data_IF_070149854955
#
_entry.id   IF_070149854955
#
_cell.length_a   1.000
_cell.length_b   1.000
_cell.length_c   1.000
_cell.angle_alpha   90.00
_cell.angle_beta   90.00
_cell.angle_gamma   90.00
#
_symmetry.space_group_name_H-M   'P 1'
#
loop_
_entity.id
_entity.type
_entity.pdbx_description
1 polymer ?
#
# COMPACT_ATOMS: atom_id res chain seq x y z
N UNK A 1 -34.44 -23.85 28.35
CA UNK A 1 -34.18 -23.11 27.03
C UNK A 1 -33.97 -21.54 27.26
N UNK A 2 -32.91 -20.93 26.91
CA UNK A 2 -32.78 -19.74 26.53
C UNK A 2 -33.65 -19.26 25.69
N UNK A 3 -34.00 -18.46 25.91
CA UNK A 3 -35.28 -17.50 24.75
C UNK A 3 -33.55 -16.41 23.87
N UNK A 4 -34.40 -16.65 22.39
CA UNK A 4 -33.23 -16.14 21.57
C UNK A 4 -33.36 -14.75 21.62
N UNK A 5 -31.89 -14.16 21.80
CA UNK A 5 -31.71 -12.84 21.92
C UNK A 5 -32.28 -11.79 20.73
N UNK A 6 -33.13 -11.06 21.44
CA UNK A 6 -34.16 -9.80 20.92
C UNK A 6 -33.06 -9.19 19.32
N UNK A 7 -32.10 -8.80 20.09
CA UNK A 7 -31.02 -8.01 19.40
C UNK A 7 -30.26 -8.70 17.90
N UNK A 8 -30.62 -10.07 17.71
CA UNK A 8 -30.18 -10.82 16.64
C UNK A 8 -31.51 -11.03 15.55
N UNK A 9 -32.55 -10.88 16.16
CA UNK A 9 -34.09 -10.72 15.30
C UNK A 9 -33.93 -9.11 14.38
N UNK A 10 -33.21 -8.36 14.66
CA UNK A 10 -33.26 -6.79 14.44
C UNK A 10 -32.69 -6.70 13.48
N UNK A 11 -31.09 -7.58 13.51
CA UNK A 11 -30.29 -7.14 12.47
C UNK A 11 -30.34 -7.74 11.29
N UNK A 12 -31.03 -9.21 10.83
CA UNK A 12 -31.80 -10.00 10.06
C UNK A 12 -32.37 -8.83 9.10
N UNK A 13 -33.87 -8.34 9.95
CA UNK A 13 -34.56 -6.97 9.24
C UNK A 13 -34.07 -6.08 8.29
N UNK A 14 -32.91 -5.56 9.05
CA UNK A 14 -32.12 -4.32 8.16
C UNK A 14 -31.63 -4.56 7.02
N UNK A 15 -30.73 -5.65 6.91
CA UNK A 15 -29.89 -6.45 5.76
C UNK A 15 -30.62 -7.04 4.50
N UNK A 16 -32.39 -6.83 4.95
CA UNK A 16 -33.34 -7.30 4.23
C UNK A 16 -34.12 -6.33 3.30
N UNK A 17 -33.62 -5.49 3.86
CA UNK A 17 -34.20 -3.95 3.41
C UNK A 17 -33.42 -3.21 2.40
N UNK A 18 -32.00 -3.31 2.63
CA UNK A 18 -31.09 -2.55 1.93
C UNK A 18 -30.54 -3.26 0.15
N UNK A 19 -30.88 -4.52 -0.03
CA UNK A 19 -30.89 -5.03 -1.29
C UNK A 19 -31.88 -4.59 -1.89
N UNK A 20 -32.89 -4.00 -1.77
CA UNK A 20 -33.55 -3.14 -2.58
C UNK A 20 -33.46 -1.65 -3.70
N UNK A 21 -32.18 -1.04 -3.31
CA UNK A 21 -32.37 0.46 -3.64
C UNK A 21 -30.87 0.74 -4.16
N UNK A 22 -30.69 -0.44 -5.24
CA UNK A 22 -29.25 0.30 -5.99
C UNK A 22 -29.57 0.15 -7.35
N UNK A 23 -30.06 0.90 -8.19
CA UNK A 23 -30.50 1.01 -9.71
C UNK A 23 -29.72 2.73 -10.15
N UNK A 24 -28.92 2.52 -10.80
CA UNK A 24 -28.75 3.54 -12.34
C UNK A 24 -28.92 5.33 -11.82
N UNK A 25 -27.80 5.56 -12.79
CA UNK A 25 -27.69 7.04 -13.68
C UNK A 25 -26.75 6.43 -14.11
N UNK A 26 -26.64 7.30 -15.64
CA UNK A 26 -25.19 7.22 -16.46
C UNK A 26 -24.53 8.39 -16.89
N UNK A 27 -23.29 8.18 -17.16
CA UNK A 27 -22.51 9.36 -17.53
C UNK A 27 -22.11 9.71 -18.98
N UNK A 28 -21.95 10.67 -19.77
CA UNK A 28 -21.64 11.29 -20.86
C UNK A 28 -20.25 12.13 -20.82
N UNK A 29 -20.06 12.06 -21.95
CA UNK A 29 -18.44 12.38 -21.93
C UNK A 29 -18.56 14.18 -22.50
N UNK A 30 -17.59 14.65 -21.36
CA UNK A 30 -16.79 16.30 -21.42
C UNK A 30 -15.28 15.77 -21.77
N UNK A 31 -14.46 15.73 -23.10
CA UNK A 31 -13.14 16.12 -23.13
C UNK A 31 -12.50 17.54 -23.50
N UNK A 32 -12.96 18.29 -23.81
CA UNK A 32 -11.96 19.54 -24.89
C UNK A 32 -11.90 20.40 -22.98
N UNK A 33 -12.63 20.49 -22.48
CA UNK A 33 -12.31 21.60 -21.39
C UNK A 33 -11.63 21.17 -20.50
N UNK A 34 -11.47 19.56 -20.18
CA UNK A 34 -10.93 18.52 -19.18
C UNK A 34 -9.02 19.33 -19.83
N UNK A 35 -8.80 19.19 -20.74
CA UNK A 35 -7.39 19.33 -21.52
C UNK A 35 -6.84 20.54 -21.15
N UNK A 36 -7.78 22.15 -20.90
CA UNK A 36 -7.57 23.00 -20.51
C UNK A 36 -7.15 23.15 -19.49
N UNK A 37 -8.14 22.10 -18.34
CA UNK A 37 -8.01 22.06 -16.60
C UNK A 37 -7.13 21.50 -16.21
N UNK A 38 -6.38 20.57 -17.06
CA UNK A 38 -5.70 19.56 -16.72
C UNK A 38 -4.39 20.26 -16.62
N UNK A 39 -4.02 21.53 -18.04
CA UNK A 39 -2.68 21.93 -17.86
C UNK A 39 -2.72 22.90 -16.89
N UNK A 40 -3.77 23.84 -16.54
CA UNK A 40 -3.90 24.60 -15.35
C UNK A 40 -3.65 23.81 -13.97
N UNK A 41 -3.69 22.65 -13.69
CA UNK A 41 -3.64 21.76 -12.71
C UNK A 41 -2.19 21.44 -12.73
N UNK A 42 -1.99 21.22 -14.04
CA UNK A 42 -0.44 20.86 -14.02
C UNK A 42 0.17 22.33 -13.67
N UNK A 43 0.59 23.03 -14.14
CA UNK A 43 0.65 24.25 -13.52
C UNK A 43 1.28 24.51 -11.81
N UNK A 44 -0.30 24.34 -11.33
CA UNK A 44 -0.43 24.24 -10.13
C UNK A 44 0.60 23.49 -9.00
N UNK A 45 -0.05 22.21 -9.80
CA UNK A 45 0.85 21.26 -8.94
C UNK A 45 2.48 21.33 -8.93
N UNK A 46 3.13 21.73 -10.31
CA UNK A 46 4.73 22.23 -10.58
C UNK A 46 5.01 23.58 -9.24
N UNK A 47 3.91 24.06 -9.13
CA UNK A 47 4.30 25.53 -8.55
C UNK A 47 4.02 24.94 -6.75
N UNK A 48 3.26 23.87 -6.18
CA UNK A 48 3.12 23.62 -5.24
C UNK A 48 4.42 22.40 -4.79
N UNK A 49 4.86 21.78 -5.80
CA UNK A 49 6.07 20.54 -5.41
C UNK A 49 7.97 21.82 -5.46
N UNK A 50 7.48 22.85 -5.85
CA UNK A 50 8.59 23.82 -5.85
C UNK A 50 8.52 24.04 -4.21
N UNK A 51 7.65 23.67 -3.30
CA UNK A 51 8.05 24.20 -1.88
C UNK A 51 8.46 22.29 -1.33
N UNK A 52 9.82 22.62 -0.71
CA UNK A 52 10.26 21.36 -0.02
C UNK A 52 9.85 20.33 0.55
N UNK A 53 8.75 21.46 1.50
CA UNK A 53 7.98 20.64 2.57
C UNK A 53 6.88 19.77 1.72
N UNK A 54 6.35 20.53 0.93
CA UNK A 54 5.29 19.69 -0.08
C UNK A 54 5.51 18.19 -0.94
N UNK A 55 6.95 17.99 -1.57
CA UNK A 55 7.82 17.51 -2.16
C UNK A 55 7.64 16.46 -1.33
N UNK A 56 8.53 16.98 0.15
CA UNK A 56 8.46 15.80 1.29
C UNK A 56 7.41 14.55 1.53
N UNK A 57 5.96 15.52 1.68
CA UNK A 57 4.95 15.07 1.54
C UNK A 57 4.92 14.00 0.92
N UNK A 58 4.72 14.60 -0.48
CA UNK A 58 4.14 13.69 -1.64
C UNK A 58 5.52 12.60 -2.12
N UNK A 59 6.60 12.28 -1.70
CA UNK A 59 7.28 11.11 -1.48
C UNK A 59 7.25 10.11 -0.20
N UNK A 60 6.62 10.31 0.87
CA UNK A 60 6.14 9.90 1.91
C UNK A 60 4.41 9.35 1.57
N UNK A 61 3.99 9.69 0.78
CA UNK A 61 2.60 9.83 0.35
C UNK A 61 2.33 8.34 -0.98
N UNK A 62 3.52 8.75 -1.87
CA UNK A 62 3.30 7.82 -3.29
C UNK A 62 4.57 7.51 -3.67
N UNK A 63 5.53 7.30 -2.60
CA UNK A 63 6.45 6.67 -2.99
C UNK A 63 6.59 5.30 -1.73
N UNK A 64 6.46 3.85 -2.32
CA UNK A 64 6.61 2.48 -1.82
C UNK A 64 7.27 1.84 -2.78
N UNK A 65 8.57 1.83 -2.20
CA UNK A 65 9.32 0.29 -2.17
C UNK A 65 8.52 -1.12 -2.49
N UNK A 66 9.42 -1.64 -3.79
CA UNK A 66 9.33 -2.94 -3.75
C UNK A 66 9.01 -3.53 -2.87
N UNK A 67 9.48 -3.87 -1.57
CA UNK A 67 9.43 -4.76 -0.82
C UNK A 67 8.63 -4.16 0.20
N UNK A 68 8.62 -2.96 0.66
CA UNK A 68 7.81 -2.44 1.61
C UNK A 68 5.48 -1.97 1.16
N UNK A 69 5.80 -2.16 0.08
CA UNK A 69 4.35 -2.06 -0.88
C UNK A 69 3.09 -3.49 -0.04
N UNK A 70 3.57 -4.33 -0.80
CA UNK A 70 2.53 -5.68 0.16
C UNK A 70 2.06 -5.34 1.70
N UNK A 71 3.50 -5.01 2.61
CA UNK A 71 3.26 -4.15 4.12
C UNK A 71 2.30 -3.62 4.67
N UNK A 72 2.07 -2.31 3.92
CA UNK A 72 1.43 -1.40 3.60
C UNK A 72 0.26 -1.10 2.62
N UNK A 73 0.24 -2.10 2.29
CA UNK A 73 -1.12 -2.13 1.21
C UNK A 73 -2.03 -3.20 1.77
N UNK A 74 -1.53 -3.93 3.06
CA UNK A 74 -1.94 -5.12 3.58
C UNK A 74 -2.83 -4.09 4.71
N UNK A 75 -4.39 -4.51 5.06
CA UNK A 75 -5.41 -3.60 5.88
C UNK A 75 -5.61 -4.55 6.96
N UNK A 76 -4.90 -5.00 7.79
CA UNK A 76 -5.00 -6.00 8.77
C UNK A 76 -6.60 -5.84 9.56
N UNK A 77 -6.86 -4.38 9.63
CA UNK A 77 -8.35 -4.16 9.93
C UNK A 77 -9.28 -4.65 9.40
N UNK A 78 -9.29 -4.73 7.88
CA UNK A 78 -10.34 -5.09 6.97
C UNK A 78 -10.15 -6.75 6.63
N UNK A 79 -9.21 -7.23 7.19
CA UNK A 79 -8.71 -8.46 7.24
C UNK A 79 -9.36 -9.56 8.60
N UNK A 80 -9.25 -8.44 9.34
CA UNK A 80 -10.23 -9.02 10.91
C UNK A 80 -12.14 -8.56 10.49
N UNK A 81 -12.23 -7.69 10.02
CA UNK A 81 -13.94 -7.01 9.45
C UNK A 81 -13.96 -8.60 8.68
N UNK A 82 -13.52 -8.77 7.73
CA UNK A 82 -13.64 -9.99 6.59
C UNK A 82 -13.91 -10.86 7.76
N UNK A 83 -13.16 -11.63 8.42
CA UNK A 83 -12.70 -12.74 9.51
C UNK A 83 -13.58 -12.55 10.33
N UNK A 84 -14.82 -11.96 11.27
CA UNK A 84 -16.09 -11.62 12.23
C UNK A 84 -17.14 -11.45 10.97
N UNK A 85 -16.66 -11.97 9.61
CA UNK A 85 -18.41 -11.45 8.63
C UNK A 85 -18.78 -9.79 8.36
N UNK A 86 -17.80 -8.96 8.29
CA UNK A 86 -18.59 -7.84 8.58
C UNK A 86 -17.81 -6.77 7.55
N UNK A 87 -16.77 -7.45 6.64
CA UNK A 87 -16.34 -6.63 5.37
C UNK A 87 -17.47 -6.33 4.68
N UNK A 88 -18.41 -6.73 4.42
CA UNK A 88 -19.20 -6.44 3.26
C UNK A 88 -20.05 -5.19 3.88
N UNK A 89 -20.19 -4.59 5.05
CA UNK A 89 -21.26 -3.35 5.72
C UNK A 89 -20.67 -2.67 5.25
N UNK A 90 -21.65 -1.79 4.94
CA UNK A 90 -21.05 -0.28 4.48
C UNK A 90 -20.86 0.78 5.59
N UNK A 91 -22.24 0.56 6.77
CA UNK A 91 -22.27 1.51 7.83
C UNK A 91 -22.70 0.26 8.98
N UNK A 92 -21.83 0.34 10.10
CA UNK A 92 -22.03 -0.16 11.20
C UNK A 92 -22.53 0.59 12.06
N UNK A 93 -23.47 0.17 13.00
CA UNK A 93 -24.48 0.83 14.05
C UNK A 93 -23.21 1.19 15.28
N UNK A 94 -24.14 2.56 16.25
CA UNK A 94 -22.64 2.62 17.01
C UNK A 94 -22.50 1.50 18.25
N UNK A 95 -23.55 0.73 18.64
CA UNK A 95 -23.62 -0.92 18.84
C UNK A 95 -22.55 -1.90 18.16
N UNK A 96 -22.37 -1.95 17.25
CA UNK A 96 -21.28 -3.20 16.36
C UNK A 96 -20.18 -2.04 16.32
N UNK A 97 -20.07 -1.03 16.38
CA UNK A 97 -18.83 -0.18 16.62
C UNK A 97 -18.34 -0.57 17.86
N UNK A 98 -19.18 -0.70 19.32
CA UNK A 98 -18.54 -0.82 20.46
C UNK A 98 -17.93 -2.12 20.46
N UNK A 99 -18.92 -3.23 19.92
CA UNK A 99 -18.17 -4.76 19.62
C UNK A 99 -17.39 -4.80 19.98
N UNK A 100 -16.93 -4.35 18.01
CA UNK A 100 -15.57 -3.94 17.34
C UNK A 100 -14.18 -3.28 18.37
N UNK A 101 -14.70 -2.48 18.87
CA UNK A 101 -13.43 -1.97 19.68
C UNK A 101 -13.52 -2.35 20.68
N UNK A 102 -14.42 -3.16 21.36
CA UNK A 102 -14.14 -3.81 22.60
C UNK A 102 -13.09 -5.20 22.20
N UNK A 103 -13.43 -6.15 21.07
CA UNK A 103 -12.63 -7.18 20.87
C UNK A 103 -10.97 -6.55 20.13
N UNK A 104 -10.72 -5.50 19.84
CA UNK A 104 -9.59 -5.34 19.48
C UNK A 104 -8.80 -4.70 20.18
N UNK A 105 -8.87 -4.50 21.46
CA UNK A 105 -8.60 -4.42 22.70
C UNK A 105 -8.50 -3.11 22.88
N UNK A 106 -7.61 -2.65 23.82
CA UNK A 106 -6.63 -1.10 24.34
C UNK A 106 -6.50 -0.28 23.28
N UNK A 107 -6.80 0.90 22.99
CA UNK A 107 -6.48 1.73 21.69
C UNK A 107 -5.27 1.86 22.35
N UNK A 108 -3.90 1.92 21.44
CA UNK A 108 -2.75 2.30 21.74
C UNK A 108 -2.62 3.74 21.43
N UNK A 109 -2.21 4.29 22.45
CA UNK A 109 -1.50 5.56 22.52
C UNK A 109 -0.49 6.10 21.62
N UNK A 110 -0.29 7.10 20.68
CA UNK A 110 0.76 7.37 19.53
C UNK A 110 1.60 7.64 20.43
N UNK A 111 2.90 7.02 20.62
CA UNK A 111 3.87 7.11 21.37
C UNK A 111 5.18 6.71 20.93
N UNK A 112 6.68 7.52 21.09
CA UNK A 112 8.02 7.34 21.00
C UNK A 112 8.03 5.46 20.69
N UNK A 113 7.57 4.57 21.73
CA UNK A 113 7.59 3.35 22.17
C UNK A 113 6.80 2.81 21.03
N UNK A 114 5.64 3.26 20.84
CA UNK A 114 4.72 2.58 19.59
C UNK A 114 5.42 2.62 18.15
N UNK A 115 5.96 3.68 17.71
CA UNK A 115 6.51 4.15 16.44
C UNK A 115 7.99 2.91 16.38
N UNK A 116 8.37 3.14 17.62
CA UNK A 116 9.55 2.38 17.29
C UNK A 116 9.64 0.48 17.23
N UNK A 117 8.24 0.12 18.27
CA UNK A 117 7.87 -1.88 17.74
C UNK A 117 7.15 -1.31 16.24
N UNK A 118 6.42 -0.91 15.57
CA UNK A 118 5.90 -0.72 14.38
C UNK A 118 7.23 -0.64 13.15
N UNK A 119 8.29 0.16 13.60
CA UNK A 119 9.49 0.47 12.44
C UNK A 119 9.82 -1.23 12.86
N UNK A 120 10.10 -1.93 14.30
CA UNK A 120 10.85 -2.78 14.17
C UNK A 120 10.34 -4.47 13.60
N UNK A 121 8.89 -4.28 13.36
CA UNK A 121 7.72 -5.15 12.81
C UNK A 121 8.41 -4.94 11.58
N UNK A 122 8.42 -4.16 10.65
CA UNK A 122 8.52 -3.20 9.49
C UNK A 122 10.09 -3.68 8.67
N UNK A 123 11.08 -3.86 9.82
CA UNK A 123 12.09 -4.34 10.23
C UNK A 123 12.31 -6.21 9.83
N UNK A 124 11.45 -6.67 10.74
CA UNK A 124 11.88 -8.17 10.89
C UNK A 124 11.16 -8.80 9.19
N UNK A 125 10.01 -8.07 8.88
CA UNK A 125 9.38 -8.52 8.09
C UNK A 125 10.47 -8.06 6.61
N UNK A 126 11.10 -6.95 6.41
CA UNK A 126 11.65 -6.61 5.29
C UNK A 126 12.79 -8.06 5.24
N UNK A 127 13.73 -7.79 6.54
CA UNK A 127 14.54 -9.06 6.41
C UNK A 127 13.91 -10.05 6.21
N UNK A 128 12.66 -10.94 6.49
CA UNK A 128 12.24 -12.17 6.10
C UNK A 128 11.71 -12.23 4.77
N UNK A 129 11.58 -11.44 4.00
CA UNK A 129 11.85 -11.27 2.63
C UNK A 129 13.01 -11.47 1.77
N UNK A 130 13.69 -10.60 2.40
CA UNK A 130 14.96 -10.60 1.82
C UNK A 130 15.29 -11.88 1.57
N UNK A 131 15.94 -13.01 2.92
CA UNK A 131 15.85 -13.90 2.96
C UNK A 131 15.35 -14.62 2.03
N UNK A 132 13.84 -14.67 1.78
CA UNK A 132 12.79 -15.49 0.81
C UNK A 132 13.28 -15.22 -0.24
N UNK A 133 13.55 -14.12 -0.66
CA UNK A 133 14.50 -13.51 -2.04
C UNK A 133 15.45 -14.20 -2.57
N UNK A 134 16.70 -14.46 -1.04
CA UNK A 134 18.07 -15.20 -1.59
C UNK A 134 17.64 -16.32 -1.78
N UNK A 135 17.11 -17.47 -0.97
CA UNK A 135 16.46 -18.59 -1.48
C UNK A 135 15.89 -18.80 -2.69
N UNK A 136 15.25 -17.60 -3.22
CA UNK A 136 14.94 -18.04 -4.16
C UNK A 136 15.81 -18.24 -5.51
N UNK A 137 16.54 -17.13 -5.18
CA UNK A 137 17.37 -16.76 -6.23
C UNK A 137 18.29 -18.37 -6.41
N UNK A 138 18.70 -18.53 -5.08
CA UNK A 138 19.68 -19.78 -4.94
C UNK A 138 19.27 -21.08 -5.42
N UNK A 139 17.29 -21.13 -6.11
CA UNK A 139 16.79 -22.12 -6.43
C UNK A 139 16.92 -23.07 -4.87
N UNK A 140 16.65 -22.78 -3.95
CA UNK A 140 16.15 -23.65 -2.68
C UNK A 140 14.68 -23.71 -2.83
N UNK A 141 14.13 -22.97 -2.90
CA UNK A 141 12.69 -22.72 -2.77
C UNK A 141 11.91 -22.30 -4.09
N UNK A 142 10.79 -23.29 -4.23
CA UNK A 142 9.96 -23.40 -5.42
C UNK A 142 8.81 -22.02 -5.07
N UNK A 143 8.41 -21.14 -6.19
CA UNK A 143 7.88 -20.61 -6.14
C UNK A 143 7.73 -19.19 -5.03
N UNK A 144 7.35 -17.85 -5.62
CA UNK A 144 6.88 -16.51 -4.76
C UNK A 144 5.64 -17.16 -3.82
N UNK A 145 5.73 -16.72 -2.47
CA UNK A 145 4.34 -16.63 -1.79
C UNK A 145 3.32 -15.45 -2.61
N UNK A 146 2.07 -15.86 -2.26
CA UNK A 146 1.21 -15.29 -3.13
C UNK A 146 0.74 -13.52 -2.65
N UNK A 147 1.52 -13.84 -1.13
CA UNK A 147 1.29 -12.42 -0.24
C UNK A 147 2.79 -11.32 -0.10
N UNK A 148 3.72 -12.12 -1.08
CA UNK A 148 5.09 -11.48 -1.57
C UNK A 148 5.04 -10.53 -2.88
N UNK A 149 5.42 -9.31 -2.94
CA UNK A 149 5.75 -8.79 -4.16
C UNK A 149 6.68 -9.17 -5.25
N UNK A 150 6.60 -9.71 -6.45
CA UNK A 150 7.88 -9.98 -7.31
C UNK A 150 8.96 -9.08 -6.81
N UNK A 151 10.17 -9.77 -6.94
CA UNK A 151 11.29 -9.44 -6.48
C UNK A 151 12.13 -8.75 -7.96
N UNK A 152 12.67 -7.09 -7.17
CA UNK A 152 12.91 -6.68 -8.87
C UNK A 152 14.20 -7.36 -8.98
N UNK A 153 14.29 -7.48 -10.65
CA UNK A 153 15.11 -7.71 -11.84
C UNK A 153 16.14 -7.24 -12.02
N UNK A 154 16.99 -7.65 -12.68
CA UNK A 154 17.68 -7.13 -13.95
C UNK A 154 17.16 -6.45 -14.95
N UNK A 155 17.16 -5.32 -15.34
CA UNK A 155 16.72 -4.84 -16.42
C UNK A 155 15.28 -3.89 -16.71
N UNK A 156 14.75 -4.23 -14.99
CA UNK A 156 13.59 -3.65 -14.75
C UNK A 156 13.85 -1.93 -14.58
N UNK A 157 12.59 -0.93 -15.15
CA UNK A 157 12.70 0.36 -14.93
C UNK A 157 12.03 0.35 -13.94
N UNK A 158 12.39 1.91 -12.83
CA UNK A 158 12.47 1.59 -11.42
C UNK A 158 12.18 3.26 -11.54
N UNK A 159 11.29 3.88 -10.55
CA UNK A 159 11.87 5.28 -9.65
C UNK A 159 12.97 4.77 -8.10
N UNK A 160 13.84 5.51 -7.93
CA UNK A 160 14.61 5.68 -7.17
C UNK A 160 14.80 6.65 -6.45
N UNK A 161 15.44 6.37 -4.67
CA UNK A 161 15.64 7.91 -4.49
C UNK A 161 17.00 8.01 -4.42
N UNK A 162 17.99 8.95 -5.14
CA UNK A 162 19.22 9.10 -5.35
C UNK A 162 20.10 9.11 -3.98
N UNK A 163 20.84 8.73 -3.65
CA UNK A 163 21.61 8.54 -2.20
C UNK A 163 22.58 9.88 -2.08
N UNK A 164 22.75 10.45 -3.05
CA UNK A 164 23.13 11.94 -2.75
C UNK A 164 22.67 13.24 -2.80
N UNK A 165 22.13 13.39 -3.82
CA UNK A 165 20.56 14.21 -3.86
C UNK A 165 19.13 14.29 -3.22
N UNK A 166 19.00 12.97 -2.73
CA UNK A 166 17.73 12.42 -2.70
C UNK A 166 16.49 12.89 -2.94
N UNK A 167 16.89 12.90 -4.32
CA UNK A 167 15.82 13.25 -4.85
C UNK A 167 15.07 11.80 -5.96
N UNK A 168 13.90 12.14 -6.53
CA UNK A 168 13.76 10.72 -6.71
C UNK A 168 13.53 11.50 -8.16
N UNK A 169 14.26 9.95 -9.04
CA UNK A 169 14.72 9.49 -10.31
C UNK A 169 14.41 8.54 -10.69
N UNK A 170 14.24 8.42 -12.41
CA UNK A 170 13.98 7.00 -12.96
C UNK A 170 15.21 6.73 -13.35
N UNK A 171 15.57 5.48 -13.58
CA UNK A 171 16.50 4.21 -14.09
C UNK A 171 15.97 3.08 -13.98
N UNK A 172 16.85 2.31 -14.73
CA UNK A 172 17.19 0.88 -14.88
C UNK A 172 18.24 0.25 -13.99
N UNK A 173 17.57 -0.70 -13.38
CA UNK A 173 18.45 -1.88 -12.60
C UNK A 173 19.26 -2.76 -13.48
N UNK A 174 20.55 -2.88 -12.83
CA UNK A 174 21.82 -2.88 -13.53
C UNK A 174 21.82 -4.76 -13.13
N UNK A 175 22.16 -4.09 -11.68
CA UNK A 175 22.72 -5.85 -10.59
C UNK A 175 21.48 -5.66 -9.23
N UNK A 176 20.89 -6.78 -8.87
CA UNK A 176 20.32 -7.12 -7.56
C UNK A 176 21.11 -7.57 -6.63
N UNK A 177 21.43 -6.93 -5.37
CA UNK A 177 21.83 -7.70 -4.50
C UNK A 177 21.17 -8.25 -3.66
N UNK A 178 21.61 -8.57 -2.08
CA UNK A 178 20.67 -9.05 -1.32
C UNK A 178 19.14 -7.63 -0.43
N UNK A 179 20.33 -6.96 -0.31
CA UNK A 179 19.28 -4.79 0.32
C UNK A 179 19.70 -3.83 -0.11
N UNK A 180 20.61 -4.28 -1.60
CA UNK A 180 20.95 -2.64 -2.41
C UNK A 180 20.67 -3.22 -4.06
N UNK A 181 20.82 -2.22 -4.58
CA UNK A 181 20.59 -1.87 -6.49
C UNK A 181 21.22 -1.47 -7.04
N UNK A 182 21.77 -1.73 -8.33
CA UNK A 182 22.75 -0.75 -8.60
C UNK A 182 22.31 -0.73 -9.76
N UNK A 183 21.92 0.94 -10.12
CA UNK A 183 21.01 1.77 -10.70
C UNK A 183 21.89 2.51 -11.55
N UNK A 184 21.16 2.22 -13.18
CA UNK A 184 21.79 2.92 -14.24
C UNK A 184 20.43 4.68 -13.94
N UNK A 185 20.54 5.83 -13.50
CA UNK A 185 19.92 6.80 -13.78
C UNK A 185 20.05 7.70 -14.63
N UNK A 186 19.02 7.83 -15.49
CA UNK A 186 18.80 8.43 -17.09
C UNK A 186 19.49 9.48 -16.99
N UNK A 187 19.70 10.61 -16.08
CA UNK A 187 20.70 11.56 -16.10
C UNK A 187 21.73 11.60 -15.08
N UNK A 188 22.00 11.03 -13.82
CA UNK A 188 22.74 11.15 -13.15
C UNK A 188 23.88 9.46 -13.31
N UNK A 189 23.99 8.78 -13.64
CA UNK A 189 24.54 7.81 -14.30
C UNK A 189 24.75 6.39 -13.12
N UNK A 190 25.22 5.71 -12.83
CA UNK A 190 25.56 4.76 -12.23
C UNK A 190 25.80 4.51 -10.55
N UNK A 191 24.78 4.54 -9.47
CA UNK A 191 24.85 5.11 -8.16
C UNK A 191 24.49 3.42 -7.73
N UNK A 192 24.62 3.19 -6.13
CA UNK A 192 23.81 2.13 -5.96
C UNK A 192 22.92 2.80 -5.04
N UNK A 193 21.79 2.07 -4.84
CA UNK A 193 20.63 2.26 -3.85
C UNK A 193 20.15 1.05 -2.82
N UNK A 194 19.16 1.11 -1.98
CA UNK A 194 18.78 0.09 -1.15
C UNK A 194 17.72 -0.30 -1.60
N UNK A 195 17.68 -1.11 -1.48
CA UNK A 195 16.31 -1.51 -1.98
C UNK A 195 14.71 -1.03 -1.24
N UNK A 196 15.24 -0.22 -0.25
CA UNK A 196 13.91 0.14 0.55
C UNK A 196 13.42 1.72 -0.15
N UNK A 197 14.84 2.42 -0.82
CA UNK A 197 15.02 3.63 -1.74
C UNK A 197 14.55 2.83 -3.33
N UNK A 198 13.61 2.51 -3.45
CA UNK A 198 13.45 1.66 -5.14
C UNK A 198 12.03 1.12 -5.18
N UNK A 199 11.53 1.73 -6.01
CA UNK A 199 10.05 1.91 -6.34
C UNK A 199 10.17 0.66 -7.66
N UNK A 200 9.30 0.17 -8.73
CA UNK A 200 8.82 0.32 -9.71
C UNK A 200 8.33 0.57 -10.45
N UNK A 201 8.65 1.20 -11.85
CA UNK A 201 7.60 2.02 -12.72
C UNK A 201 6.67 1.95 -12.52
N UNK A 202 6.23 0.51 -13.01
CA UNK A 202 4.70 0.35 -12.98
C UNK A 202 4.34 -0.64 -12.16
N UNK A 203 3.88 -0.07 -10.36
CA UNK A 203 4.02 -0.98 -9.45
C UNK A 203 2.49 -2.31 -9.82
N UNK A 204 1.87 -1.75 -10.69
CA UNK A 204 0.58 -3.24 -10.49
C UNK A 204 1.47 -4.20 -11.15
N UNK A 205 2.25 -4.27 -12.18
CA UNK A 205 3.05 -5.41 -12.05
C UNK A 205 4.09 -6.37 -11.19
N UNK A 206 4.11 -5.18 -10.14
CA UNK A 206 5.06 -6.16 -9.02
C UNK A 206 4.08 -6.41 -7.58
N UNK A 207 2.69 -5.87 -7.89
CA UNK A 207 1.75 -5.96 -6.73
C UNK A 207 1.32 -8.02 -6.30
N UNK A 208 1.70 -8.37 -5.39
CA UNK A 208 1.37 -9.43 -4.89
C UNK A 208 0.26 -10.09 -5.31
N UNK A 209 -0.17 -11.07 -5.88
CA UNK A 209 -1.28 -11.96 -6.48
C UNK A 209 -2.91 -11.89 -5.12
N UNK A 210 -1.83 -12.13 -4.25
CA UNK A 210 -3.44 -12.40 -3.14
C UNK A 210 -4.19 -10.85 -2.62
N UNK A 211 -3.52 -9.66 -2.75
CA UNK A 211 -4.24 -8.22 -1.97
C UNK A 211 -5.34 -8.05 -2.81
#
# INVERSE_FOLDING_TARGET
QKPPNRRKMSLKKSLQERAKSSETTQDKPHNDEKISEHKSLKEKVLTCLSCPLVRRRCKFEWFYSAIDYPWFAKMEFIDYLNHVGLGYVPRLTRLEWSVIKSSLGRPRRFSKRFIQEERDKLKQYRESVRKHYTELRAGVKEGLPTDLARPLSVGNRVIAIHPKTREICDGKILSVDHNKCNILFDELGVDVVMDIDCMPLNPLEYMPEGL
#
